data_IF_924640193953
#
_entry.id   IF_924640193953
#
_cell.length_a   1.000
_cell.length_b   1.000
_cell.length_c   1.000
_cell.angle_alpha   90.00
_cell.angle_beta   90.00
_cell.angle_gamma   90.00
#
_symmetry.space_group_name_H-M   'P 1'
#
loop_
_entity.id
_entity.type
_entity.pdbx_description
1 polymer ?
#
# COMPACT_ATOMS: atom_id res chain seq x y z
N UNK A 1 -20.56 0.64 42.50
CA UNK A 1 -19.52 -0.41 42.56
C UNK A 1 -19.60 -0.29 40.84
N UNK A 2 -20.13 -0.87 40.08
CA UNK A 2 -20.16 -0.99 38.57
C UNK A 2 -19.81 0.34 37.81
N UNK A 3 -20.12 1.36 38.41
CA UNK A 3 -20.08 2.94 37.61
C UNK A 3 -18.15 3.40 38.14
N UNK A 4 -18.12 3.12 39.23
CA UNK A 4 -16.31 3.23 39.60
C UNK A 4 -15.58 2.60 38.86
N UNK A 5 -16.02 1.21 38.52
CA UNK A 5 -14.36 0.52 37.90
C UNK A 5 -14.73 0.97 36.68
N UNK A 6 -15.91 1.45 35.79
CA UNK A 6 -16.22 1.75 34.57
C UNK A 6 -15.31 3.22 34.47
N UNK A 7 -15.17 4.21 35.05
CA UNK A 7 -14.76 5.17 35.09
C UNK A 7 -12.84 5.00 35.18
N UNK A 8 -12.48 3.98 36.13
CA UNK A 8 -11.24 3.74 36.66
C UNK A 8 -10.82 3.15 35.04
N UNK A 9 -11.31 2.26 34.35
CA UNK A 9 -11.06 2.02 32.66
C UNK A 9 -11.20 2.79 31.39
N UNK A 10 -12.44 4.25 32.20
CA UNK A 10 -11.70 5.11 30.51
C UNK A 10 -10.88 5.65 30.88
N UNK A 11 -10.63 6.44 32.56
CA UNK A 11 -9.17 6.83 32.85
C UNK A 11 -8.10 6.36 31.97
N UNK A 12 -7.79 5.28 32.31
CA UNK A 12 -7.00 4.20 32.06
C UNK A 12 -6.97 4.16 30.16
N UNK A 13 -8.32 4.39 29.95
CA UNK A 13 -7.52 4.42 27.94
C UNK A 13 -6.95 5.52 27.60
N UNK A 14 -8.19 7.07 28.31
CA UNK A 14 -7.51 8.24 27.86
C UNK A 14 -5.73 8.46 28.32
N UNK A 15 -5.82 8.02 29.42
CA UNK A 15 -4.22 8.52 29.19
C UNK A 15 -3.08 7.68 28.38
N UNK A 16 -3.59 6.20 28.18
CA UNK A 16 -2.30 6.05 27.54
C UNK A 16 -3.01 6.09 26.49
N UNK A 17 -3.97 6.32 25.59
CA UNK A 17 -4.19 7.05 24.28
C UNK A 17 -2.97 8.56 24.11
N UNK A 18 -3.53 9.63 24.92
CA UNK A 18 -2.43 10.94 24.92
C UNK A 18 -1.28 10.20 25.16
N UNK A 19 -0.45 8.95 25.55
CA UNK A 19 0.84 8.28 25.76
C UNK A 19 0.89 7.93 24.41
N UNK A 20 0.26 7.41 23.83
CA UNK A 20 0.40 6.49 22.83
C UNK A 20 0.59 8.19 21.40
N UNK A 21 -0.12 9.08 21.57
CA UNK A 21 0.19 9.81 20.84
C UNK A 21 1.36 10.92 20.84
N UNK A 22 1.72 11.25 22.02
CA UNK A 22 2.99 11.56 22.66
C UNK A 22 4.17 10.41 21.85
N UNK A 23 3.81 9.31 22.08
CA UNK A 23 4.73 8.54 21.40
C UNK A 23 5.28 8.34 19.75
N UNK A 24 3.72 8.28 19.20
CA UNK A 24 3.87 8.50 17.65
C UNK A 24 4.49 9.82 17.14
N UNK A 25 4.11 10.82 17.96
CA UNK A 25 4.98 11.95 17.27
C UNK A 25 6.14 12.35 17.75
N UNK A 26 6.80 11.40 18.60
CA UNK A 26 8.25 11.69 19.41
C UNK A 26 8.79 10.41 18.07
N UNK A 27 8.12 9.32 17.82
CA UNK A 27 8.68 8.70 16.33
C UNK A 27 8.71 9.51 14.90
N UNK A 28 7.43 10.27 14.55
CA UNK A 28 7.83 10.74 13.48
C UNK A 28 8.97 12.00 13.48
N UNK A 29 9.20 12.32 14.56
CA UNK A 29 10.31 14.07 14.75
C UNK A 29 11.62 12.96 15.27
N UNK A 30 11.96 11.91 15.18
CA UNK A 30 13.24 11.72 16.27
C UNK A 30 13.48 10.20 15.15
N UNK A 31 12.62 9.81 14.48
CA UNK A 31 12.99 8.03 14.26
C UNK A 31 13.46 7.45 15.20
N UNK A 32 12.54 7.06 15.95
CA UNK A 32 13.23 6.73 17.65
C UNK A 32 13.66 4.94 16.96
N UNK A 33 14.73 4.61 17.91
CA UNK A 33 15.38 3.11 17.63
C UNK A 33 14.06 1.80 17.70
N UNK A 34 13.47 0.93 17.17
CA UNK A 34 12.56 0.10 17.30
C UNK A 34 12.34 -0.59 18.93
N UNK A 35 13.64 -0.42 19.78
CA UNK A 35 14.06 -1.12 21.18
C UNK A 35 13.23 -0.10 21.78
N UNK A 36 13.13 1.21 21.72
CA UNK A 36 12.86 2.45 22.12
C UNK A 36 11.74 2.71 22.49
N UNK A 37 11.08 2.88 21.04
CA UNK A 37 9.61 2.63 21.03
C UNK A 37 8.85 1.01 21.59
N UNK A 38 9.67 0.11 21.46
CA UNK A 38 8.89 -1.16 22.44
C UNK A 38 8.33 -1.05 23.72
N UNK A 39 9.73 -0.45 24.12
CA UNK A 39 9.94 -0.22 25.75
C UNK A 39 8.93 0.43 25.91
N UNK A 40 8.47 1.78 25.38
CA UNK A 40 7.34 2.29 25.73
C UNK A 40 6.07 2.15 25.48
N UNK A 41 5.78 1.08 24.35
CA UNK A 41 4.76 0.36 23.99
C UNK A 41 4.22 -0.68 25.43
N UNK A 42 5.38 -1.43 25.76
CA UNK A 42 5.36 -2.37 26.91
C UNK A 42 4.97 -1.40 28.75
N UNK A 43 5.59 -0.21 28.50
CA UNK A 43 5.29 0.33 29.72
C UNK A 43 3.79 0.68 29.45
N UNK A 44 3.37 1.41 28.76
CA UNK A 44 1.83 2.15 28.39
C UNK A 44 0.67 0.81 28.37
N UNK A 45 1.30 -0.79 27.95
CA UNK A 45 0.51 -1.67 28.10
C UNK A 45 0.53 -1.97 29.54
N UNK A 46 1.31 -2.32 30.17
CA UNK A 46 1.12 -2.09 31.68
C UNK A 46 0.40 -1.61 32.20
N UNK A 47 0.59 -0.16 32.22
CA UNK A 47 0.00 0.77 32.62
C UNK A 47 -2.09 0.17 32.60
N UNK A 48 -1.81 0.19 31.30
CA UNK A 48 -3.57 0.09 30.98
C UNK A 48 -3.99 -1.61 31.37
N UNK A 49 -3.45 -2.40 31.63
CA UNK A 49 -3.43 -3.29 32.22
C UNK A 49 -3.90 -3.34 33.87
N UNK A 50 -2.68 -2.38 34.46
CA UNK A 50 -3.49 -1.87 35.66
C UNK A 50 -4.78 -1.69 35.79
N UNK A 51 -4.93 -0.74 34.97
CA UNK A 51 -6.63 -0.14 34.81
C UNK A 51 -7.56 -1.62 34.66
N UNK A 52 -7.21 -2.77 34.40
CA UNK A 52 -7.94 -3.99 34.60
C UNK A 52 -8.34 -3.85 32.97
N UNK A 53 -7.88 -3.71 32.11
CA UNK A 53 -7.77 -4.02 30.50
C UNK A 53 -7.16 -5.05 30.36
N UNK A 54 -7.10 -6.34 30.81
CA UNK A 54 -6.23 -7.28 29.90
C UNK A 54 -7.39 -8.76 29.35
N UNK A 55 -6.73 -9.46 28.81
CA UNK A 55 -7.36 -10.82 28.12
C UNK A 55 -7.13 -11.97 29.36
N UNK A 56 -8.50 -11.76 30.11
CA UNK A 56 -8.58 -12.66 31.09
C UNK A 56 -8.45 -14.59 31.11
N UNK A 57 -9.54 -14.61 29.82
CA UNK A 57 -10.34 -16.17 29.55
C UNK A 57 -10.24 -16.13 28.26
N UNK A 58 -10.04 -17.77 27.33
CA UNK A 58 -10.11 -17.73 26.44
C UNK A 58 -10.98 -19.13 26.25
N UNK A 59 -11.98 -19.08 25.44
CA UNK A 59 -12.84 -20.47 25.47
C UNK A 59 -12.02 -21.42 24.47
N UNK A 60 -12.05 -22.87 24.61
CA UNK A 60 -11.38 -23.87 23.96
C UNK A 60 -12.25 -24.11 23.15
N UNK A 61 -11.70 -24.44 21.65
CA UNK A 61 -12.41 -24.32 20.04
C UNK A 61 -13.18 -25.80 19.58
N UNK A 62 -12.87 -26.85 20.84
CA UNK A 62 -13.47 -28.22 20.99
C UNK A 62 -13.70 -28.53 21.79
N UNK A 63 -14.33 -28.56 22.93
CA UNK A 63 -14.66 -28.79 24.08
C UNK A 63 -16.49 -28.43 23.98
N UNK A 64 -17.19 -29.74 24.17
CA UNK A 64 -18.63 -29.87 23.92
C UNK A 64 -19.16 -29.67 24.83
N UNK A 65 -18.24 -29.54 26.37
CA UNK A 65 -18.20 -28.90 27.85
C UNK A 65 -17.81 -27.47 27.79
N UNK A 66 -18.14 -26.66 27.34
CA UNK A 66 -17.67 -25.20 27.23
C UNK A 66 -16.89 -24.45 27.93
N UNK A 67 -16.06 -25.38 28.28
CA UNK A 67 -14.49 -25.05 29.53
C UNK A 67 -13.88 -23.59 28.51
N UNK A 68 -13.78 -22.77 30.08
CA UNK A 68 -13.29 -21.26 29.94
C UNK A 68 -11.90 -21.87 30.08
N UNK A 69 -10.87 -21.43 29.47
CA UNK A 69 -9.40 -21.39 29.71
C UNK A 69 -8.82 -19.99 30.50
N UNK A 70 -8.67 -20.07 31.77
CA UNK A 70 -8.50 -18.68 32.30
C UNK A 70 -6.38 -18.32 32.12
N UNK A 71 -6.24 -17.44 31.61
CA UNK A 71 -5.11 -17.28 31.24
C UNK A 71 -4.06 -17.45 32.98
N UNK A 72 -4.82 -16.84 33.32
CA UNK A 72 -4.21 -16.40 34.79
C UNK A 72 -2.63 -14.95 34.40
N UNK A 73 -1.77 -15.97 34.66
CA UNK A 73 -0.17 -15.55 34.77
C UNK A 73 0.04 -15.02 32.91
N UNK A 74 -0.77 -16.09 32.38
CA UNK A 74 -0.27 -15.91 30.74
C UNK A 74 -1.14 -14.24 30.27
N UNK A 75 -1.99 -14.05 31.04
CA UNK A 75 -2.81 -12.92 30.59
C UNK A 75 -2.31 -11.64 30.20
N UNK A 76 -1.06 -11.49 31.16
CA UNK A 76 -0.21 -10.10 30.81
C UNK A 76 0.64 -10.03 29.73
N UNK A 77 1.43 -10.87 29.43
CA UNK A 77 2.05 -11.25 28.25
C UNK A 77 1.71 -11.30 26.66
N UNK A 78 0.37 -11.98 27.23
CA UNK A 78 -0.41 -12.24 25.85
C UNK A 78 -1.28 -10.50 25.37
N UNK A 79 -1.83 -9.75 26.68
CA UNK A 79 -2.62 -8.84 26.48
C UNK A 79 -1.24 -8.04 25.86
N UNK A 80 0.08 -7.95 26.69
CA UNK A 80 0.80 -6.79 25.64
C UNK A 80 1.12 -7.27 24.16
N UNK A 81 1.22 -8.63 24.06
CA UNK A 81 1.55 -9.15 22.77
C UNK A 81 0.65 -8.42 21.88
N UNK A 82 -0.54 -8.32 22.28
CA UNK A 82 -1.86 -7.95 21.50
C UNK A 82 -1.47 -6.44 21.26
N UNK A 83 -1.78 -5.60 22.15
CA UNK A 83 -1.95 -4.30 22.31
C UNK A 83 -0.83 -3.60 21.24
N UNK A 84 0.60 -4.48 21.01
CA UNK A 84 1.67 -3.34 20.31
C UNK A 84 1.43 -4.29 19.31
N UNK A 85 1.08 -5.28 18.70
CA UNK A 85 1.20 -6.14 17.55
C UNK A 85 -0.05 -4.99 16.49
N UNK A 86 -1.19 -4.77 17.67
CA UNK A 86 -2.54 -4.07 16.33
C UNK A 86 -1.88 -2.71 16.64
N UNK A 87 -1.27 -2.13 17.56
CA UNK A 87 -1.18 -0.68 17.38
C UNK A 87 -0.22 -0.18 16.35
N UNK A 88 1.27 -1.56 15.99
CA UNK A 88 1.87 -1.03 15.38
C UNK A 88 1.73 -1.35 13.93
N UNK A 89 0.31 -2.58 13.83
CA UNK A 89 0.04 -2.51 12.76
C UNK A 89 -0.72 -1.65 11.94
N UNK A 90 -1.25 -0.67 12.87
CA UNK A 90 -2.50 0.44 12.35
C UNK A 90 -1.23 1.31 12.13
N UNK A 91 -0.30 1.77 12.87
CA UNK A 91 0.68 2.91 12.87
C UNK A 91 1.54 2.96 11.43
N UNK A 92 1.96 1.41 11.20
CA UNK A 92 2.81 1.19 9.68
C UNK A 92 2.11 1.03 8.88
N UNK A 93 0.17 1.47 8.92
CA UNK A 93 -0.61 1.62 7.98
C UNK A 93 -0.79 2.87 7.22
N UNK A 94 0.00 3.40 8.09
CA UNK A 94 0.77 5.43 7.44
C UNK A 94 1.77 5.37 6.25
N UNK A 95 2.25 4.25 6.30
CA UNK A 95 2.98 3.75 4.87
C UNK A 95 2.05 3.54 3.66
N UNK A 96 0.74 3.53 3.81
CA UNK A 96 -0.77 3.37 3.15
C UNK A 96 -1.02 4.59 2.58
N UNK A 97 -0.53 5.30 3.16
CA UNK A 97 -0.79 7.25 2.51
C UNK A 97 -2.19 7.46 3.06
N UNK A 98 -3.27 7.71 2.87
CA UNK A 98 -4.00 8.45 3.02
C UNK A 98 -5.67 7.60 3.04
N UNK A 99 -5.35 6.28 3.22
CA UNK A 99 -6.32 5.08 3.52
C UNK A 99 -6.69 4.71 5.28
N UNK A 100 -5.27 4.91 5.38
CA UNK A 100 -5.56 4.37 6.88
C UNK A 100 -7.07 5.09 8.15
N UNK A 101 -7.36 6.47 7.32
CA UNK A 101 -8.51 6.74 8.03
C UNK A 101 -9.79 5.52 7.94
N UNK A 102 -9.45 5.25 6.86
CA UNK A 102 -10.92 4.58 6.23
C UNK A 102 -10.95 2.66 6.88
N UNK A 103 -9.56 2.14 6.92
CA UNK A 103 -9.50 1.62 7.38
C UNK A 103 -9.74 1.37 9.28
N UNK A 104 -9.40 2.05 9.53
CA UNK A 104 -9.62 2.83 10.96
C UNK A 104 -11.00 2.62 11.20
N UNK A 105 -12.01 3.64 10.23
CA UNK A 105 -13.43 3.69 9.81
C UNK A 105 -13.99 2.41 9.99
N UNK A 106 -13.79 1.23 8.83
CA UNK A 106 -14.61 0.47 8.63
C UNK A 106 -14.13 -0.51 9.80
N UNK A 107 -13.18 -0.58 10.60
CA UNK A 107 -13.10 -1.40 11.79
C UNK A 107 -13.34 -0.80 12.93
N UNK A 108 -13.40 0.01 13.08
CA UNK A 108 -14.17 0.80 14.25
C UNK A 108 -16.07 0.41 14.28
N UNK A 109 -16.16 0.79 13.24
CA UNK A 109 -17.62 0.54 12.29
C UNK A 109 -18.15 -0.64 12.88
N UNK A 110 -17.73 -2.08 12.72
CA UNK A 110 -17.52 -3.48 12.20
C UNK A 110 -18.04 -4.01 13.60
N UNK A 111 -16.33 -3.24 14.76
CA UNK A 111 -16.70 -3.58 16.09
C UNK A 111 -18.12 -2.74 16.83
N UNK A 112 -18.61 -1.82 16.70
CA UNK A 112 -19.91 -1.31 17.02
C UNK A 112 -20.77 -2.17 16.69
N UNK A 113 -21.05 -2.87 15.34
CA UNK A 113 -22.33 -3.50 14.61
C UNK A 113 -22.14 -5.01 15.61
N UNK A 114 -20.79 -5.33 15.10
CA UNK A 114 -20.48 -6.83 16.24
C UNK A 114 -20.92 -6.72 18.14
N UNK A 115 -20.80 -5.40 18.10
CA UNK A 115 -20.74 -5.08 19.86
C UNK A 115 -22.34 -5.21 20.08
N UNK A 116 -23.42 -4.28 19.37
CA UNK A 116 -24.37 -4.32 19.63
C UNK A 116 -25.48 -5.40 19.12
N UNK A 117 -24.70 -6.24 18.15
CA UNK A 117 -25.23 -7.77 17.69
C UNK A 117 -25.31 -8.89 19.05
N UNK A 118 -23.75 -8.72 19.68
CA UNK A 118 -24.12 -9.97 20.38
C UNK A 118 -24.53 -9.37 22.02
N UNK A 119 -25.57 -8.15 22.38
CA UNK A 119 -26.36 -7.85 23.20
C UNK A 119 -26.13 -8.30 24.66
N UNK A 120 -24.54 -8.14 25.22
CA UNK A 120 -24.21 -8.53 26.54
C UNK A 120 -23.93 -7.14 27.12
N UNK A 121 -24.19 -5.98 26.90
CA UNK A 121 -23.97 -4.78 27.80
C UNK A 121 -22.40 -4.48 27.57
N UNK A 122 -21.78 -4.59 26.64
CA UNK A 122 -20.59 -3.88 25.96
C UNK A 122 -20.38 -2.19 25.99
N UNK A 123 -20.91 -1.68 26.26
CA UNK A 123 -21.08 -0.22 26.63
C UNK A 123 -19.85 0.39 26.53
N UNK A 124 -19.09 0.14 26.70
CA UNK A 124 -17.33 0.57 27.04
C UNK A 124 -17.03 0.30 25.45
N UNK A 125 -17.32 -1.42 24.91
CA UNK A 125 -16.90 -0.92 23.73
C UNK A 125 -17.58 -0.47 22.42
N UNK A 126 -18.92 -0.18 22.65
CA UNK A 126 -20.12 0.35 22.17
C UNK A 126 -19.39 1.71 21.62
N UNK A 127 -19.51 2.38 23.08
CA UNK A 127 -19.00 4.27 23.05
C UNK A 127 -17.50 4.05 22.45
N UNK A 128 -16.73 3.10 22.41
CA UNK A 128 -15.46 3.78 22.18
C UNK A 128 -15.18 3.06 20.41
N UNK A 129 -15.89 2.44 19.96
CA UNK A 129 -16.07 2.03 18.84
C UNK A 129 -16.89 2.88 17.76
N UNK A 130 -17.76 3.96 18.57
CA UNK A 130 -18.73 4.85 17.76
C UNK A 130 -18.12 6.22 17.52
N UNK A 131 -17.21 6.49 19.22
CA UNK A 131 -16.19 7.72 18.98
C UNK A 131 -15.28 7.71 18.17
N UNK A 132 -14.27 6.10 18.16
CA UNK A 132 -13.69 6.23 16.73
C UNK A 132 -14.27 6.17 15.58
N UNK A 133 -14.63 5.75 14.92
CA UNK A 133 -15.63 5.50 13.98
C UNK A 133 -15.96 7.47 13.56
N UNK A 134 -16.72 8.20 14.72
CA UNK A 134 -16.74 9.72 14.37
C UNK A 134 -15.16 10.11 13.90
N UNK A 135 -14.34 10.16 14.77
CA UNK A 135 -13.03 10.62 14.67
C UNK A 135 -12.19 10.21 13.31
N UNK A 136 -12.45 8.87 13.04
CA UNK A 136 -12.13 8.08 11.79
C UNK A 136 -12.86 9.11 10.29
N UNK A 137 -14.19 9.32 10.81
CA UNK A 137 -14.76 9.79 9.69
C UNK A 137 -14.51 11.54 9.18
N UNK A 138 -13.73 12.30 10.80
CA UNK A 138 -13.66 13.59 10.47
C UNK A 138 -12.16 13.80 9.85
N UNK A 139 -11.16 12.68 10.10
CA UNK A 139 -9.84 12.05 9.55
C UNK A 139 -10.15 11.84 7.63
N UNK A 140 -10.92 11.47 7.15
CA UNK A 140 -11.72 11.22 5.89
C UNK A 140 -12.07 12.52 5.47
N UNK A 141 -12.40 13.31 5.79
CA UNK A 141 -13.23 14.02 5.54
C UNK A 141 -12.69 15.83 5.13
N UNK A 142 -12.52 15.86 6.64
CA UNK A 142 -11.72 17.10 6.85
C UNK A 142 -10.45 17.18 6.97
N UNK A 143 -9.75 16.38 7.60
CA UNK A 143 -8.38 16.46 8.14
C UNK A 143 -7.28 16.60 6.52
N UNK A 144 -6.41 17.30 6.05
CA UNK A 144 -5.58 17.31 5.56
C UNK A 144 -4.64 15.96 5.31
N UNK A 145 -4.81 15.32 3.81
CA UNK A 145 -3.66 14.17 3.79
C UNK A 145 -2.87 14.14 4.63
N UNK A 146 -1.83 13.16 4.85
CA UNK A 146 -0.59 12.76 5.42
C UNK A 146 0.32 13.85 6.90
N UNK A 147 -0.98 14.70 7.30
CA UNK A 147 -0.12 15.58 8.49
C UNK A 147 -0.64 14.69 9.90
N UNK A 148 -1.85 13.87 10.10
CA UNK A 148 -1.88 13.54 11.23
C UNK A 148 -1.58 12.12 11.66
N UNK A 149 -0.88 11.49 10.39
CA UNK A 149 -0.18 10.13 10.61
C UNK A 149 0.78 9.69 12.39
N UNK A 150 0.96 10.67 12.77
CA UNK A 150 1.58 10.23 14.15
C UNK A 150 0.56 9.97 15.27
N UNK A 151 -1.43 10.43 15.00
CA UNK A 151 -2.15 10.19 15.85
C UNK A 151 -2.63 8.17 15.58
N UNK A 152 -2.26 7.73 14.49
CA UNK A 152 -2.49 6.33 14.10
C UNK A 152 -2.09 5.16 14.68
N UNK A 153 -0.98 5.40 15.89
CA UNK A 153 -0.53 4.89 17.19
C UNK A 153 -1.62 4.39 17.73
N UNK A 154 -1.99 5.77 18.54
CA UNK A 154 -3.25 5.63 19.40
C UNK A 154 -4.68 5.18 18.81
N UNK A 155 -4.98 5.46 17.76
CA UNK A 155 -6.25 4.69 17.00
C UNK A 155 -5.89 3.18 17.06
N UNK A 156 -4.89 2.40 16.87
CA UNK A 156 -4.13 1.22 16.54
C UNK A 156 -4.61 0.68 18.49
N UNK A 157 -4.04 1.33 19.20
CA UNK A 157 -4.63 1.31 20.36
C UNK A 157 -5.54 1.27 21.09
N UNK A 158 -6.51 2.30 20.95
CA UNK A 158 -7.85 1.90 21.32
C UNK A 158 -8.48 0.83 20.69
N UNK A 159 -8.23 0.58 19.34
CA UNK A 159 -9.06 -0.56 18.58
C UNK A 159 -8.45 -2.21 19.07
N UNK A 160 -7.28 -1.91 19.49
CA UNK A 160 -6.84 -3.05 20.52
C UNK A 160 -7.51 -3.28 21.73
N UNK A 161 -7.66 -2.28 22.42
CA UNK A 161 -8.40 -2.04 23.87
C UNK A 161 -10.09 -2.51 23.18
N UNK A 162 -10.95 -1.74 22.38
CA UNK A 162 -12.01 -2.18 21.90
C UNK A 162 -12.01 -3.72 21.79
N UNK A 163 -11.11 -4.20 20.99
CA UNK A 163 -11.39 -5.74 20.31
C UNK A 163 -11.21 -6.34 22.21
N UNK A 164 -9.88 -5.93 22.95
CA UNK A 164 -9.75 -6.72 24.20
C UNK A 164 -11.26 -6.80 24.99
N UNK A 165 -11.73 -5.26 25.18
CA UNK A 165 -13.00 -5.24 26.09
C UNK A 165 -14.32 -6.20 25.54
N UNK A 166 -14.41 -6.27 24.17
CA UNK A 166 -15.20 -6.98 23.14
C UNK A 166 -15.21 -8.27 23.64
N UNK A 167 -13.72 -9.08 23.68
CA UNK A 167 -13.59 -10.42 23.67
C UNK A 167 -14.16 -11.22 25.40
N UNK A 168 -13.77 -9.40 26.50
CA UNK A 168 -13.54 -10.66 27.81
C UNK A 168 -15.29 -10.47 28.22
N UNK A 169 -16.47 -10.23 27.37
CA UNK A 169 -17.46 -11.00 27.79
C UNK A 169 -18.19 -11.94 26.79
N UNK A 170 -17.25 -12.15 25.66
CA UNK A 170 -18.16 -12.60 24.58
C UNK A 170 -18.05 -14.53 24.72
N UNK A 171 -18.66 -15.11 25.73
CA UNK A 171 -18.36 -16.96 25.44
C UNK A 171 -18.33 -17.65 24.04
N UNK A 172 -17.99 -16.96 23.30
CA UNK A 172 -17.87 -17.67 21.95
C UNK A 172 -16.81 -17.86 21.60
N UNK A 173 -16.63 -19.45 21.25
CA UNK A 173 -14.86 -20.04 21.04
C UNK A 173 -14.30 -19.16 19.87
N UNK A 174 -14.72 -18.48 18.73
CA UNK A 174 -14.16 -17.87 17.82
C UNK A 174 -13.87 -16.04 18.31
N UNK A 175 -13.79 -15.88 19.33
CA UNK A 175 -13.63 -14.30 19.93
C UNK A 175 -12.17 -13.60 19.33
N UNK A 176 -11.64 -14.35 19.47
CA UNK A 176 -10.29 -13.85 19.59
C UNK A 176 -10.22 -13.84 17.55
N UNK A 177 -10.71 -14.41 17.08
CA UNK A 177 -10.89 -14.87 15.47
C UNK A 177 -11.30 -13.24 15.12
N UNK A 178 -12.68 -12.39 15.63
CA UNK A 178 -12.92 -11.72 14.51
C UNK A 178 -12.05 -10.00 15.04
N UNK A 179 -11.58 -9.58 16.05
CA UNK A 179 -10.56 -8.36 15.51
C UNK A 179 -9.37 -8.84 14.81
N UNK A 180 -8.90 -10.34 14.62
CA UNK A 180 -7.96 -10.27 13.52
C UNK A 180 -8.72 -10.10 12.14
N UNK A 181 -9.66 -10.78 12.07
CA UNK A 181 -10.36 -10.59 10.87
C UNK A 181 -10.56 -8.93 10.24
N UNK A 182 -11.05 -8.23 11.26
CA UNK A 182 -11.59 -7.21 11.47
C UNK A 182 -10.21 -6.04 10.89
N UNK A 183 -8.94 -6.58 11.27
CA UNK A 183 -7.51 -6.13 11.37
C UNK A 183 -7.04 -6.66 10.55
N UNK A 184 -7.52 -7.36 9.52
CA UNK A 184 -6.54 -8.03 8.69
C UNK A 184 -5.53 -7.72 7.78
N UNK A 185 -6.09 -6.45 7.18
CA UNK A 185 -5.09 -5.88 5.95
C UNK A 185 -3.52 -5.30 6.91
N UNK A 186 -4.29 -4.46 7.65
CA UNK A 186 -2.77 -3.95 8.57
C UNK A 186 -1.88 -4.96 9.08
N UNK A 187 -2.47 -5.80 9.68
CA UNK A 187 -1.58 -6.98 10.58
C UNK A 187 -0.97 -8.05 9.20
N UNK A 188 -1.42 -8.16 7.99
CA UNK A 188 -0.65 -8.96 6.83
C UNK A 188 0.14 -7.61 6.72
N UNK A 189 -0.04 -6.12 6.22
CA UNK A 189 0.86 -5.89 5.58
C UNK A 189 1.90 -5.49 7.06
N UNK A 190 1.64 -5.24 7.87
CA UNK A 190 2.82 -5.23 8.71
C UNK A 190 3.72 -6.59 9.60
N UNK A 191 3.34 -7.31 9.06
CA UNK A 191 3.64 -8.98 8.95
C UNK A 191 4.70 -8.89 7.73
N UNK A 192 3.97 -8.55 6.68
CA UNK A 192 5.04 -8.64 5.23
C UNK A 192 5.86 -7.83 5.41
N UNK A 193 6.18 -6.69 6.19
CA UNK A 193 7.07 -5.80 6.49
C UNK A 193 8.56 -6.19 7.13
N UNK A 194 7.54 -6.67 8.63
CA UNK A 194 9.18 -7.52 9.21
C UNK A 194 9.72 -8.63 8.74
N UNK A 195 8.58 -9.69 7.93
CA UNK A 195 9.61 -10.29 7.12
C UNK A 195 10.28 -10.01 6.03
N UNK A 196 9.96 -9.43 4.91
CA UNK A 196 10.98 -8.53 4.22
C UNK A 196 11.95 -7.89 4.66
N UNK A 197 11.88 -7.42 5.78
CA UNK A 197 13.24 -6.82 6.53
C UNK A 197 14.14 -7.70 7.05
N UNK A 198 13.76 -9.05 7.50
CA UNK A 198 14.66 -9.97 7.87
C UNK A 198 15.40 -11.05 6.51
N UNK A 199 14.30 -10.96 5.64
CA UNK A 199 15.04 -11.50 3.89
C UNK A 199 15.93 -10.44 3.90
N UNK A 200 15.71 -9.10 3.82
CA UNK A 200 17.02 -8.69 3.49
C UNK A 200 18.79 -8.65 4.03
N UNK A 201 18.20 -9.34 5.32
CA UNK A 201 19.55 -8.98 6.72
C UNK A 201 20.20 -10.70 6.35
N UNK A 202 20.15 -11.38 5.40
CA UNK A 202 20.21 -12.92 5.40
C UNK A 202 21.30 -13.21 4.02
N UNK A 203 20.98 -11.42 3.40
CA UNK A 203 21.92 -11.66 1.89
C UNK A 203 22.85 -10.80 1.50
N UNK A 204 23.97 -10.61 2.71
CA UNK A 204 25.55 -9.93 2.67
C UNK A 204 26.44 -11.06 1.29
N UNK A 205 25.88 -10.97 -0.01
CA UNK A 205 26.73 -11.47 -1.11
C UNK A 205 27.12 -10.45 -1.66
N UNK A 206 28.99 -10.25 -2.18
CA UNK A 206 29.07 -9.74 -2.74
C UNK A 206 28.77 -10.03 -4.59
N UNK A 207 28.23 -9.26 -5.49
CA UNK A 207 27.95 -9.17 -6.93
C UNK A 207 26.67 -9.50 -7.24
N UNK A 208 25.50 -9.79 -7.13
CA UNK A 208 24.63 -9.75 -7.57
C UNK A 208 23.83 -8.28 -7.36
N UNK A 209 23.81 -7.43 -8.17
CA UNK A 209 23.23 -5.79 -8.61
C UNK A 209 21.86 -6.06 -7.39
N UNK A 210 21.99 -5.09 -6.80
CA UNK A 210 20.80 -4.36 -6.10
C UNK A 210 19.60 -4.59 -7.04
N UNK A 211 18.62 -5.89 -6.99
CA UNK A 211 17.69 -5.63 -7.31
C UNK A 211 17.17 -3.92 -6.95
N UNK A 212 16.80 -3.64 -8.34
CA UNK A 212 15.65 -2.11 -7.84
C UNK A 212 14.47 -2.28 -8.03
N UNK A 213 14.11 -3.15 -7.84
CA UNK A 213 12.79 -3.93 -7.35
C UNK A 213 12.29 -2.74 -6.37
N UNK A 214 13.01 -2.88 -5.20
CA UNK A 214 13.23 -2.13 -3.90
C UNK A 214 13.89 -1.18 -3.37
N UNK A 215 13.91 -0.10 -4.52
CA UNK A 215 14.81 1.12 -3.98
C UNK A 215 14.34 1.93 -2.90
N UNK A 216 15.14 2.73 -2.01
CA UNK A 216 14.99 2.98 -0.91
C UNK A 216 14.43 4.69 -0.88
N UNK A 217 13.40 5.07 -2.07
CA UNK A 217 12.76 6.18 -2.73
C UNK A 217 11.39 6.23 -1.67
N UNK A 218 11.40 6.20 -0.38
CA UNK A 218 10.17 6.73 0.35
C UNK A 218 9.09 5.48 0.86
N UNK A 219 9.25 5.32 1.96
CA UNK A 219 8.18 5.41 2.91
C UNK A 219 6.71 4.64 2.14
N UNK A 220 6.40 3.55 1.59
CA UNK A 220 5.36 2.80 1.10
C UNK A 220 4.75 1.88 1.37
N UNK A 221 3.81 1.43 1.91
CA UNK A 221 3.47 0.28 2.23
C UNK A 221 3.89 -1.29 1.41
N UNK A 222 4.35 -2.38 1.73
CA UNK A 222 5.03 -3.54 1.13
C UNK A 222 3.83 -3.81 0.76
N UNK A 223 2.78 -4.32 1.26
CA UNK A 223 1.50 -4.84 0.27
C UNK A 223 0.57 -3.60 -0.79
N UNK A 224 1.08 -2.88 -0.65
CA UNK A 224 0.87 -1.90 -1.86
C UNK A 224 1.64 -2.05 -3.09
N UNK A 225 3.01 -1.83 -2.65
CA UNK A 225 4.39 -2.60 -3.39
C UNK A 225 3.99 -3.59 -4.12
N UNK A 226 3.28 -4.89 -3.37
CA UNK A 226 3.34 -6.30 -3.87
C UNK A 226 2.09 -5.93 -4.83
N UNK A 227 1.04 -5.25 -4.61
CA UNK A 227 -0.58 -5.07 -5.78
C UNK A 227 0.27 -4.49 -6.90
N UNK A 228 0.98 -3.64 -6.64
CA UNK A 228 1.65 -2.53 -7.89
C UNK A 228 2.64 -3.73 -8.40
N UNK A 229 3.19 -4.56 -7.86
CA UNK A 229 3.86 -5.61 -8.89
C UNK A 229 2.98 -6.66 -9.61
N UNK A 230 2.11 -6.75 -9.24
CA UNK A 230 0.62 -7.37 -9.91
C UNK A 230 0.27 -7.10 -11.04
N UNK A 231 0.66 -5.22 -11.28
CA UNK A 231 0.17 -4.40 -12.49
C UNK A 231 -1.28 -3.31 -11.86
N UNK A 232 -1.48 -3.69 -10.59
CA UNK A 232 -2.06 -2.89 -10.26
C UNK A 232 -1.67 -1.21 -10.02
N UNK A 233 -3.04 -0.61 -10.63
CA UNK A 233 -2.39 1.05 -10.44
C UNK A 233 -2.36 1.43 -9.20
N UNK A 234 -1.89 2.55 -8.95
CA UNK A 234 -1.44 3.27 -7.31
C UNK A 234 -3.11 3.40 -6.20
N UNK A 235 -4.34 3.78 -7.30
CA UNK A 235 -5.78 3.94 -7.03
C UNK A 235 -6.00 2.60 -6.68
N UNK A 236 -5.97 1.65 -7.82
CA UNK A 236 -6.48 0.42 -7.79
C UNK A 236 -5.83 -0.28 -6.73
N UNK A 237 -4.99 -0.74 -6.41
CA UNK A 237 -3.73 -0.95 -5.01
C UNK A 237 -4.74 -0.64 -3.85
N UNK A 238 -4.88 1.09 -3.63
CA UNK A 238 -5.93 1.54 -2.56
C UNK A 238 -6.79 1.13 -2.81
N UNK A 239 -7.96 1.18 -3.67
CA UNK A 239 -9.33 0.81 -3.59
C UNK A 239 -9.23 -1.42 -3.37
N UNK A 240 -8.21 -1.70 -4.22
CA UNK A 240 -8.73 -3.05 -3.28
C UNK A 240 -7.90 -3.55 -1.99
N UNK A 241 -7.22 -2.84 -1.69
CA UNK A 241 -6.98 -2.82 -0.15
C UNK A 241 -7.88 -2.37 0.89
N UNK A 242 -9.05 -1.37 0.53
CA UNK A 242 -10.31 -0.73 1.16
C UNK A 242 -11.22 -1.85 1.04
N UNK A 243 -11.54 -2.74 -0.17
CA UNK A 243 -12.08 -3.95 -0.32
C UNK A 243 -11.84 -4.78 0.26
N UNK A 244 -10.86 -5.26 0.38
CA UNK A 244 -10.55 -6.49 0.79
C UNK A 244 -10.52 -6.17 2.93
N UNK A 245 -10.49 -4.99 3.03
CA UNK A 245 -10.60 -4.72 4.50
C UNK A 245 -12.70 -4.92 4.75
N UNK A 246 -13.33 -4.43 3.97
CA UNK A 246 -14.74 -4.30 4.01
C UNK A 246 -14.98 -5.85 3.91
N UNK A 247 -14.30 -6.49 3.32
CA UNK A 247 -14.55 -7.76 3.18
C UNK A 247 -14.51 -8.83 4.13
N UNK A 248 -13.19 -8.38 4.77
CA UNK A 248 -12.63 -9.16 6.03
C UNK A 248 -13.62 -8.98 7.21
N UNK A 249 -14.16 -7.62 7.19
CA UNK A 249 -14.85 -6.92 8.15
C UNK A 249 -16.59 -7.62 8.23
N UNK A 250 -16.65 -7.36 6.85
CA UNK A 250 -18.16 -8.15 6.57
C UNK A 250 -17.93 -9.91 7.10
N UNK A 251 -16.94 -10.47 6.66
CA UNK A 251 -16.76 -11.67 7.66
C UNK A 251 -16.60 -11.80 8.61
N UNK A 252 -16.28 -11.25 9.38
CA UNK A 252 -16.38 -10.97 10.66
C UNK A 252 -17.35 -11.06 11.31
N UNK A 253 -18.04 -10.00 10.73
CA UNK A 253 -19.67 -9.55 11.34
C UNK A 253 -20.69 -10.88 10.99
N UNK A 254 -20.56 -11.32 9.86
CA UNK A 254 -21.06 -13.02 9.53
C UNK A 254 -20.49 -14.07 11.03
N UNK A 255 -19.44 -14.37 11.30
CA UNK A 255 -18.82 -15.29 11.77
C UNK A 255 -18.93 -15.26 13.17
N UNK A 256 -19.65 -13.71 13.95
CA UNK A 256 -20.16 -13.18 15.17
C UNK A 256 -20.93 -13.70 15.39
N UNK A 257 -22.62 -14.07 14.26
CA UNK A 257 -23.68 -14.12 14.49
C UNK A 257 -23.81 -16.03 14.27
N UNK A 258 -23.22 -16.65 13.50
CA UNK A 258 -22.87 -17.91 13.25
C UNK A 258 -22.54 -18.87 14.10
N UNK A 259 -21.37 -18.28 14.34
CA UNK A 259 -20.19 -18.92 15.12
C UNK A 259 -19.63 -20.33 14.62
N UNK A 260 -20.01 -20.51 13.27
CA UNK A 260 -19.39 -21.31 12.57
C UNK A 260 -17.64 -21.43 12.16
N UNK A 261 -16.60 -22.25 12.33
CA UNK A 261 -15.67 -22.83 11.96
C UNK A 261 -15.51 -23.16 10.43
N UNK A 262 -16.70 -23.81 9.57
CA UNK A 262 -16.33 -24.31 8.38
C UNK A 262 -17.26 -22.90 7.60
N UNK A 263 -17.99 -22.34 8.04
CA UNK A 263 -18.44 -20.82 7.23
C UNK A 263 -16.93 -19.94 7.45
N UNK A 264 -16.50 -19.45 7.95
CA UNK A 264 -15.03 -19.50 7.86
C UNK A 264 -14.42 -19.85 6.97
N UNK A 265 -13.98 -20.85 6.69
CA UNK A 265 -13.11 -21.56 5.69
C UNK A 265 -13.68 -21.32 4.30
N UNK A 266 -15.17 -21.07 3.96
CA UNK A 266 -15.48 -21.10 3.10
C UNK A 266 -15.47 -19.39 2.52
N UNK A 267 -15.62 -18.75 3.72
CA UNK A 267 -15.51 -17.03 3.50
C UNK A 267 -14.23 -17.17 2.98
N UNK A 268 -13.28 -17.48 3.88
CA UNK A 268 -11.41 -17.10 3.75
C UNK A 268 -11.95 -17.88 2.36
N UNK A 269 -11.72 -18.89 1.71
CA UNK A 269 -11.31 -19.56 0.17
C UNK A 269 -12.55 -18.61 -0.70
N UNK A 270 -13.14 -18.21 -0.49
CA UNK A 270 -14.30 -17.49 -1.41
C UNK A 270 -13.94 -16.02 -1.72
N UNK A 271 -12.92 -15.65 -0.75
CA UNK A 271 -11.53 -13.82 -0.76
C UNK A 271 -11.09 -14.29 -1.62
N UNK A 272 -9.91 -15.65 -1.40
CA UNK A 272 -8.91 -16.24 -2.06
C UNK A 272 -9.13 -15.94 -3.75
N UNK A 273 -10.19 -16.87 -3.76
CA UNK A 273 -10.92 -17.02 -4.97
C UNK A 273 -11.03 -15.52 -6.06
N UNK A 274 -11.98 -14.64 -5.45
CA UNK A 274 -12.36 -13.80 -6.39
C UNK A 274 -10.71 -12.71 -5.92
N UNK A 275 -10.00 -12.66 -5.09
CA UNK A 275 -8.54 -12.13 -5.09
C UNK A 275 -7.71 -12.73 -6.09
N UNK A 276 -7.42 -14.04 -6.56
CA UNK A 276 -7.05 -14.40 -8.25
C UNK A 276 -7.76 -13.94 -9.21
N UNK A 277 -9.38 -13.66 -9.22
CA UNK A 277 -9.82 -13.51 -10.57
C UNK A 277 -9.13 -11.99 -10.10
N UNK A 278 -9.28 -11.21 -10.09
CA UNK A 278 -9.17 -9.84 -9.46
C UNK A 278 -7.53 -9.74 -9.92
N UNK A 279 -6.94 -10.42 -9.36
CA UNK A 279 -5.32 -10.22 -10.19
C UNK A 279 -5.12 -10.55 -11.43
N UNK A 280 -5.92 -11.87 -11.93
CA UNK A 280 -5.46 -12.36 -13.16
C UNK A 280 -6.48 -11.19 -13.74
N UNK A 281 -7.23 -10.43 -14.42
CA UNK A 281 -8.18 -9.62 -14.80
C UNK A 281 -7.20 -8.33 -14.98
N UNK A 282 -6.58 -8.08 -13.64
CA UNK A 282 -5.63 -6.90 -14.08
C UNK A 282 -4.12 -7.06 -14.66
N UNK A 283 -4.00 -8.62 -13.90
CA UNK A 283 -2.62 -8.80 -15.01
C UNK A 283 -3.31 -8.56 -16.73
N UNK A 284 -4.38 -9.24 -16.92
CA UNK A 284 -5.07 -9.16 -18.42
C UNK A 284 -4.86 -7.79 -19.11
N UNK A 285 -5.20 -6.79 -17.68
CA UNK A 285 -5.35 -5.30 -18.54
C UNK A 285 -3.69 -5.01 -18.58
N UNK A 286 -2.80 -5.12 -19.94
CA UNK A 286 -1.57 -5.05 -20.04
C UNK A 286 -0.66 -3.94 -19.22
N UNK A 287 0.22 -4.55 -18.20
CA UNK A 287 1.25 -3.89 -17.94
C UNK A 287 1.28 -2.11 -18.33
N UNK A 288 0.64 -1.11 -18.12
CA UNK A 288 1.01 0.07 -18.30
C UNK A 288 2.37 0.68 -18.83
N UNK A 289 3.76 -0.09 -17.98
CA UNK A 289 5.23 0.02 -18.24
C UNK A 289 5.93 -1.33 -17.74
N UNK A 290 6.71 -1.77 -18.49
CA UNK A 290 8.07 -2.49 -18.25
C UNK A 290 8.98 -2.09 -18.86
N UNK A 291 10.25 -2.53 -18.10
CA UNK A 291 11.64 -2.18 -18.58
C UNK A 291 11.94 -3.52 -19.44
N UNK A 292 12.34 -2.46 -20.76
CA UNK A 292 12.98 -3.90 -21.20
C UNK A 292 14.32 -3.93 -20.93
N UNK A 293 15.10 -5.06 -20.12
CA UNK A 293 16.50 -5.31 -20.00
C UNK A 293 17.21 -5.43 -21.07
N UNK A 294 16.73 -6.14 -22.58
CA UNK A 294 17.68 -6.08 -23.44
C UNK A 294 17.83 -4.49 -24.62
N UNK A 295 16.61 -4.00 -24.49
CA UNK A 295 16.67 -2.62 -24.99
C UNK A 295 16.99 -1.28 -24.58
N UNK A 296 17.28 -1.11 -23.42
CA UNK A 296 17.51 -0.20 -22.26
C UNK A 296 15.89 0.91 -22.61
N UNK A 297 14.65 0.38 -23.17
CA UNK A 297 13.98 1.14 -22.92
C UNK A 297 12.61 1.33 -22.14
N UNK A 298 12.36 2.29 -21.61
CA UNK A 298 10.96 2.40 -21.01
C UNK A 298 9.77 2.11 -21.56
N UNK A 299 9.01 1.11 -21.45
CA UNK A 299 7.92 0.69 -21.94
C UNK A 299 6.75 1.67 -21.74
N UNK A 300 6.47 2.75 -22.18
CA UNK A 300 4.80 3.40 -21.93
C UNK A 300 3.68 3.06 -22.75
N UNK A 301 2.48 2.41 -21.86
CA UNK A 301 1.61 1.57 -23.12
C UNK A 301 2.27 1.06 -23.99
N UNK A 302 3.20 -0.37 -23.69
CA UNK A 302 3.91 -0.89 -24.70
C UNK A 302 4.87 -0.16 -26.04
N UNK A 303 4.59 0.99 -26.08
CA UNK A 303 5.41 1.94 -26.91
C UNK A 303 6.99 1.65 -26.38
N UNK A 304 7.69 1.22 -26.44
CA UNK A 304 9.36 1.39 -25.96
C UNK A 304 9.90 2.77 -26.19
N UNK A 305 10.16 3.71 -25.56
CA UNK A 305 11.02 4.97 -25.49
C UNK A 305 12.32 4.50 -24.95
N UNK A 306 13.04 5.38 -25.79
CA UNK A 306 14.73 5.54 -25.52
C UNK A 306 15.01 6.40 -24.74
N UNK A 307 15.62 6.49 -23.28
CA UNK A 307 16.03 6.85 -22.51
C UNK A 307 17.40 7.95 -23.34
N UNK A 308 17.12 9.05 -23.71
CA UNK A 308 17.76 9.80 -24.89
C UNK A 308 17.73 11.28 -24.21
N UNK A 309 18.95 11.87 -24.02
CA UNK A 309 18.90 13.63 -25.00
C UNK A 309 19.05 14.03 -25.74
N UNK A 310 19.35 15.13 -25.96
CA UNK A 310 19.52 15.47 -27.67
C UNK A 310 20.78 15.64 -28.27
N UNK A 311 21.81 15.48 -27.16
CA UNK A 311 23.45 14.99 -27.60
C UNK A 311 23.29 13.56 -27.79
N UNK A 312 22.80 12.95 -27.17
CA UNK A 312 22.94 11.46 -27.33
C UNK A 312 21.98 11.01 -28.56
N UNK A 313 21.25 11.84 -28.98
CA UNK A 313 20.29 11.54 -30.55
C UNK A 313 21.17 11.64 -31.29
N UNK A 314 21.36 12.85 -31.28
CA UNK A 314 22.52 13.61 -32.96
C UNK A 314 23.63 12.60 -32.46
N UNK A 315 24.50 12.27 -31.77
CA UNK A 315 25.27 11.21 -32.02
C UNK A 315 24.73 9.79 -32.57
N UNK A 316 24.02 9.07 -31.93
CA UNK A 316 23.14 8.07 -32.82
C UNK A 316 22.74 8.23 -33.80
N UNK A 317 22.12 9.58 -34.44
CA UNK A 317 22.05 9.57 -35.59
C UNK A 317 22.98 9.79 -36.57
N UNK A 318 24.14 10.01 -36.01
CA UNK A 318 25.59 10.14 -37.00
C UNK A 318 25.99 8.99 -37.32
N UNK A 319 25.97 7.97 -35.86
CA UNK A 319 26.19 6.45 -36.15
C UNK A 319 26.00 5.71 -37.26
N UNK A 320 23.92 6.16 -37.39
CA UNK A 320 23.56 5.65 -38.41
C UNK A 320 23.39 5.88 -39.83
N UNK A 321 23.76 6.98 -39.77
CA UNK A 321 24.47 7.89 -41.03
C UNK A 321 25.84 7.34 -41.92
N UNK A 322 26.32 6.87 -41.02
CA UNK A 322 28.11 6.23 -41.06
C UNK A 322 27.87 4.70 -41.11
N UNK A 323 26.80 4.42 -40.67
CA UNK A 323 26.38 2.57 -40.67
C UNK A 323 26.04 2.57 -42.39
N UNK A 324 25.39 3.89 -43.08
CA UNK A 324 24.95 3.22 -44.52
C UNK A 324 23.57 2.20 -44.77
N UNK A 325 23.09 2.07 -43.35
CA UNK A 325 21.82 1.53 -43.53
C UNK A 325 20.55 2.06 -43.21
N UNK A 326 19.84 1.84 -43.84
CA UNK A 326 18.04 2.61 -43.39
C UNK A 326 17.73 2.04 -42.11
N UNK A 327 17.78 3.38 -41.67
CA UNK A 327 17.04 3.49 -40.01
C UNK A 327 16.33 3.98 -39.76
N UNK A 328 15.08 4.16 -38.93
CA UNK A 328 14.22 4.57 -38.50
C UNK A 328 13.64 5.38 -37.18
N UNK A 329 13.65 6.61 -37.01
CA UNK A 329 13.43 7.42 -35.86
C UNK A 329 12.10 7.94 -35.27
N UNK A 330 11.74 7.40 -35.00
CA UNK A 330 9.75 8.06 -34.28
C UNK A 330 9.96 9.61 -33.05
N UNK A 331 9.39 10.20 -33.46
CA UNK A 331 9.08 11.02 -32.24
C UNK A 331 7.82 10.98 -31.79
N UNK A 332 7.46 9.81 -30.73
CA UNK A 332 5.86 10.12 -30.49
C UNK A 332 5.95 11.23 -29.52
N UNK A 333 4.39 12.00 -29.63
CA UNK A 333 3.98 12.70 -28.33
C UNK A 333 2.99 12.09 -28.04
N UNK A 334 1.94 12.15 -27.00
CA UNK A 334 1.31 11.55 -25.69
C UNK A 334 0.04 11.28 -26.83
N UNK A 335 -0.30 11.54 -27.79
CA UNK A 335 -1.39 11.26 -28.54
C UNK A 335 -1.03 10.18 -29.25
N UNK A 336 0.50 10.09 -30.40
CA UNK A 336 0.60 8.84 -30.63
C UNK A 336 0.67 8.26 -30.05
N UNK A 337 1.32 7.55 -28.62
CA UNK A 337 1.42 6.82 -27.93
C UNK A 337 0.02 6.28 -27.40
N UNK A 338 -1.10 7.13 -27.20
CA UNK A 338 -2.25 6.36 -27.32
C UNK A 338 -2.97 5.94 -28.34
N UNK A 339 -2.32 6.55 -28.95
CA UNK A 339 -3.13 5.84 -30.85
C UNK A 339 -2.70 4.88 -30.81
N UNK A 340 -1.28 4.27 -30.50
CA UNK A 340 -0.20 2.90 -30.84
C UNK A 340 -1.33 1.83 -29.85
N UNK A 341 -2.19 2.06 -29.05
CA UNK A 341 -2.80 1.37 -27.91
C UNK A 341 -4.03 1.12 -28.75
N UNK A 342 -4.57 1.81 -29.86
CA UNK A 342 -5.87 1.43 -31.02
C UNK A 342 -5.68 0.88 -32.30
N UNK A 343 -4.32 1.16 -32.74
CA UNK A 343 -4.27 0.96 -33.59
C UNK A 343 -2.80 -0.06 -33.57
N UNK A 344 -3.30 -1.29 -33.97
CA UNK A 344 -1.73 -2.25 -33.99
C UNK A 344 -1.27 -2.20 -35.09
N UNK A 345 -1.36 -1.70 -36.15
CA UNK A 345 -0.06 -1.62 -37.39
C UNK A 345 0.67 -0.18 -36.87
N UNK A 346 -0.22 1.15 -36.25
CA UNK A 346 0.93 1.96 -36.04
C UNK A 346 2.02 1.76 -34.52
N UNK A 347 1.65 1.00 -33.84
CA UNK A 347 2.00 -0.09 -32.73
C UNK A 347 3.31 -0.81 -33.16
N UNK A 348 3.31 -1.30 -34.37
CA UNK A 348 4.31 -2.57 -34.82
C UNK A 348 5.30 -1.37 -35.15
N UNK A 349 4.91 -0.46 -35.73
CA UNK A 349 5.57 0.84 -36.39
C UNK A 349 6.56 1.33 -35.59
N UNK A 350 6.21 1.31 -34.18
CA UNK A 350 6.78 2.27 -33.12
C UNK A 350 7.60 1.12 -32.68
N UNK A 351 7.48 -0.26 -32.46
CA UNK A 351 8.21 -0.86 -32.33
C UNK A 351 9.19 -1.69 -33.19
N UNK A 352 9.24 -1.55 -34.46
CA UNK A 352 10.53 -1.54 -35.43
C UNK A 352 11.66 -0.35 -35.17
N UNK A 353 11.22 0.55 -34.88
CA UNK A 353 12.01 1.85 -35.22
C UNK A 353 12.98 1.85 -34.32
N UNK A 354 14.24 2.20 -34.81
CA UNK A 354 15.43 2.08 -34.36
C UNK A 354 15.48 2.76 -33.15
N UNK A 355 15.23 4.18 -32.94
CA UNK A 355 15.65 5.39 -31.95
C UNK A 355 13.94 6.25 -31.93
N UNK A 356 13.33 6.02 -30.91
CA UNK A 356 11.96 6.45 -30.29
C UNK A 356 12.46 7.09 -29.01
N UNK A 357 12.28 8.68 -29.25
CA UNK A 357 12.41 10.42 -28.78
C UNK A 357 11.18 10.01 -27.96
N UNK A 358 11.53 10.99 -26.20
CA UNK A 358 11.07 11.24 -25.53
C UNK A 358 10.34 13.07 -26.24
N UNK A 359 9.43 12.84 -27.23
CA UNK A 359 8.73 13.83 -27.28
C UNK A 359 8.30 14.86 -26.47
N UNK A 360 7.13 14.06 -25.95
CA UNK A 360 5.39 14.55 -25.65
C UNK A 360 6.28 15.08 -24.19
N UNK A 361 5.59 16.36 -23.57
CA UNK A 361 5.98 16.58 -22.20
C UNK A 361 5.15 15.85 -21.60
N UNK A 362 4.17 15.23 -21.71
CA UNK A 362 2.89 13.97 -20.99
C UNK A 362 4.35 12.91 -21.21
N UNK A 363 4.96 12.59 -21.89
CA UNK A 363 5.61 11.25 -22.22
C UNK A 363 6.59 11.84 -20.77
N UNK A 364 7.65 12.33 -20.28
CA UNK A 364 8.54 13.66 -19.49
C UNK A 364 7.71 13.34 -17.98
N UNK A 365 6.74 13.42 -18.11
CA UNK A 365 5.64 13.85 -16.66
C UNK A 365 5.05 12.79 -16.12
N UNK A 366 4.81 11.54 -17.02
CA UNK A 366 4.20 10.44 -17.07
C UNK A 366 5.38 9.51 -16.63
N UNK A 367 6.97 9.11 -17.26
CA UNK A 367 7.72 8.64 -17.05
C UNK A 367 7.98 8.99 -15.58
N UNK A 368 8.35 10.35 -14.83
CA UNK A 368 8.76 11.53 -13.89
C UNK A 368 7.77 10.56 -12.59
N UNK A 369 6.65 10.63 -12.78
CA UNK A 369 5.88 10.45 -11.79
C UNK A 369 5.68 8.89 -11.57
N UNK A 370 6.02 7.74 -12.15
CA UNK A 370 6.17 6.53 -12.55
C UNK A 370 7.51 6.12 -11.71
N UNK A 371 8.54 6.97 -11.43
CA UNK A 371 9.54 7.04 -11.10
C UNK A 371 10.88 6.44 -11.81
N UNK A 372 10.72 6.67 -13.61
CA UNK A 372 11.90 6.25 -14.46
C UNK A 372 11.89 7.48 -15.27
N UNK A 373 12.46 8.66 -14.47
CA UNK A 373 12.92 9.91 -15.20
C UNK A 373 13.69 9.75 -16.63
N UNK A 374 13.29 10.56 -17.74
CA UNK A 374 13.54 10.69 -18.47
C UNK A 374 14.76 11.71 -18.55
N UNK A 375 16.58 11.86 -19.44
CA UNK A 375 17.09 12.59 -19.07
C UNK A 375 16.62 14.15 -19.52
N UNK A 376 15.95 14.00 -20.99
CA UNK A 376 15.50 15.04 -21.92
C UNK A 376 14.11 15.28 -22.43
N UNK A 377 13.38 15.99 -22.38
CA UNK A 377 12.84 16.45 -23.63
C UNK A 377 12.94 16.80 -24.90
N UNK A 378 12.78 15.36 -26.09
CA UNK A 378 13.79 15.66 -27.26
C UNK A 378 12.52 15.10 -28.75
N UNK A 379 12.31 17.04 -28.90
CA UNK A 379 11.25 16.48 -30.16
C UNK A 379 11.65 17.38 -31.80
N UNK A 380 10.82 16.70 -32.24
CA UNK A 380 10.91 16.17 -33.45
C UNK A 380 11.68 17.28 -34.28
N UNK A 381 11.40 18.74 -34.27
CA UNK A 381 11.82 20.31 -34.04
C UNK A 381 13.10 20.33 -34.13
N UNK A 382 13.28 19.83 -32.98
CA UNK A 382 14.81 20.27 -32.29
C UNK A 382 15.95 19.28 -32.91
N UNK A 383 15.80 17.88 -33.08
CA UNK A 383 16.45 16.73 -34.12
C UNK A 383 16.48 17.06 -35.24
N UNK A 384 15.29 18.09 -36.34
CA UNK A 384 15.95 18.23 -37.64
C UNK A 384 16.72 19.57 -37.54
N UNK A 385 16.51 20.19 -36.25
CA UNK A 385 17.29 21.76 -36.46
C UNK A 385 18.80 21.20 -36.41
N UNK A 386 19.03 20.14 -35.19
CA UNK A 386 20.61 19.88 -35.15
C UNK A 386 21.07 18.86 -36.34
N UNK A 387 20.42 18.30 -36.98
CA UNK A 387 20.26 17.18 -38.08
C UNK A 387 21.11 18.37 -39.04
N UNK A 388 20.41 19.59 -39.41
CA UNK A 388 20.69 20.54 -40.38
C UNK A 388 21.84 21.21 -40.12
N UNK A 389 22.26 21.52 -38.79
CA UNK A 389 23.60 21.93 -38.02
C UNK A 389 24.75 21.16 -38.36
N UNK A 390 24.58 19.45 -37.97
CA UNK A 390 25.43 18.42 -38.54
C UNK A 390 25.91 18.22 -40.12
N UNK A 391 24.65 18.38 -40.91
CA UNK A 391 25.06 18.79 -42.61
C UNK A 391 25.53 19.65 -43.16
N UNK A 392 25.41 20.61 -42.60
CA UNK A 392 26.22 21.55 -43.05
C UNK A 392 27.75 21.91 -42.57
N UNK A 393 28.32 21.01 -40.88
CA UNK A 393 29.58 21.13 -40.34
C UNK A 393 29.96 19.55 -41.61
N UNK A 394 29.26 18.62 -41.83
CA UNK A 394 30.02 17.21 -42.59
C UNK A 394 30.04 17.12 -44.00
N UNK A 395 28.73 17.89 -44.47
CA UNK A 395 28.75 17.75 -45.71
C UNK A 395 27.72 16.74 -46.15
N UNK A 396 26.67 16.20 -45.09
CA UNK A 396 25.82 15.04 -45.62
C UNK A 396 24.61 15.80 -46.31
N UNK A 397 24.15 15.26 -47.09
CA UNK A 397 22.69 15.36 -47.44
C UNK A 397 20.98 15.27 -47.43
N UNK A 398 20.70 16.09 -47.02
CA UNK A 398 19.73 16.19 -46.71
C UNK A 398 18.01 15.91 -47.74
N UNK A 399 16.95 14.90 -47.25
CA UNK A 399 15.81 15.25 -48.64
C UNK A 399 14.79 15.61 -47.74
N UNK A 400 13.73 16.26 -48.05
CA UNK A 400 12.59 16.71 -47.01
C UNK A 400 11.48 16.17 -47.85
N UNK A 401 10.93 14.90 -47.23
CA UNK A 401 9.54 14.60 -47.99
C UNK A 401 8.54 14.69 -46.93
N UNK A 402 7.16 15.09 -47.95
CA UNK A 402 5.94 15.65 -47.27
C UNK A 402 6.09 16.65 -46.60
N UNK A 403 4.92 17.80 -47.50
CA UNK A 403 5.00 19.06 -47.03
C UNK A 403 3.61 19.51 -48.13
N UNK A 404 2.89 20.99 -47.73
CA UNK A 404 2.67 21.40 -48.96
C UNK A 404 3.42 21.81 -49.83
N UNK A 405 3.16 22.02 -51.10
CA UNK A 405 4.22 22.61 -52.34
C UNK A 405 4.43 24.18 -51.79
N UNK A 406 6.06 23.76 -52.02
CA UNK A 406 6.74 25.13 -51.70
C UNK A 406 7.59 25.41 -50.55
N UNK A 407 7.03 24.47 -49.21
CA UNK A 407 7.44 24.50 -47.75
C UNK A 407 8.55 23.96 -47.23
N UNK A 408 9.12 22.73 -47.71
CA UNK A 408 10.21 21.61 -47.60
C UNK A 408 11.17 21.98 -48.42
#
# INVERSE_FOLDING_TARGET
>A
MLETGMVFKIAGIIICSVLMVILGRADRKKKLPTGVKLIFQVLISLIIIYFGIKIEFLRAPSSSSGGYLYLSYLSIPLTIIWLISITNSIGQADELGDITPYIVFIASLTFLVVSLVQRQGLILAEALSLIMAVIAFIFIKYLPRGKFSSYYMSFGFILAVIAIVGVSKSTAALTLLIPLLILGVPIIDSSYSIVANYARQESPGPGIGKFPLFSESGSRSRLRQKLQSYGFSAQGANLTIIGVSLYLSLSAFIISIYQNFYLLLILTAFGWVVFELLKNKVRSEELIIGRDILTSRIKLFQVGIDQVDNQETIQKIEEFIVSKKPHQIVTPDTLAVLRARKDPEYHAILKSADLVTPDGAGILWAATTLNYPLPERVTGIDIIHNICRLSAKKGYSLYLLGSYPGVA
#
